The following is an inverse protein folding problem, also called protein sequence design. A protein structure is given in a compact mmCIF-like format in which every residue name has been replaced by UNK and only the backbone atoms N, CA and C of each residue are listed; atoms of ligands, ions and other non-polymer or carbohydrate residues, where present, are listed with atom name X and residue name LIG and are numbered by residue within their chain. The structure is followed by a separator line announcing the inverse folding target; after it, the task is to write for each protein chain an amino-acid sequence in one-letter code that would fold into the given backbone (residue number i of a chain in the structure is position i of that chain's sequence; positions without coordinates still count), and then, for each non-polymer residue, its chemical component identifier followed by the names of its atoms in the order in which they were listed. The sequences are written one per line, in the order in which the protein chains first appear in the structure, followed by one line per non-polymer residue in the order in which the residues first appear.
data_IF_993571451960
#
_entry.id   IF_993571451960
#
_cell.length_a   1.000
_cell.length_b   1.000
_cell.length_c   1.000
_cell.angle_alpha   90.00
_cell.angle_beta   90.00
_cell.angle_gamma   90.00
#
_symmetry.space_group_name_H-M   'P 1'
#
loop_
_entity.id
_entity.type
_entity.pdbx_description
1 polymer ?
#
# COMPACT_ATOMS: atom_id res chain seq x y z
N UNK A 1 -5.61 9.12 20.42
CA UNK A 1 -6.37 8.31 19.57
C UNK A 1 -7.76 9.57 18.49
N UNK A 2 -8.20 9.90 19.51
CA UNK A 2 -9.19 11.45 19.11
C UNK A 2 -8.84 12.29 18.35
N UNK A 3 -7.59 12.84 18.73
CA UNK A 3 -6.78 13.83 17.49
C UNK A 3 -6.69 13.03 16.70
N UNK A 4 -6.48 11.80 16.21
CA UNK A 4 -5.24 11.10 15.33
C UNK A 4 -6.93 10.55 14.43
N UNK A 5 -8.13 10.41 15.01
CA UNK A 5 -9.40 10.49 14.22
C UNK A 5 -10.23 11.70 13.77
N UNK A 6 -10.16 12.51 14.18
CA UNK A 6 -10.42 14.03 13.64
C UNK A 6 -9.60 14.66 12.60
N UNK A 7 -7.94 14.27 12.54
CA UNK A 7 -7.37 14.42 12.05
C UNK A 7 -7.51 13.79 10.24
N UNK A 8 -7.18 12.51 10.42
CA UNK A 8 -7.51 11.66 9.53
C UNK A 8 -9.24 11.75 8.78
N UNK A 9 -10.12 12.32 9.65
CA UNK A 9 -11.60 12.72 9.15
C UNK A 9 -11.03 14.09 7.91
N UNK A 10 -10.73 14.94 8.72
CA UNK A 10 -10.61 16.21 8.19
C UNK A 10 -9.47 16.18 7.02
N UNK A 11 -8.76 15.25 6.67
CA UNK A 11 -8.15 15.29 5.37
C UNK A 11 -8.55 14.49 4.93
N UNK A 12 -9.30 13.59 4.88
CA UNK A 12 -10.20 12.62 3.95
C UNK A 12 -11.70 13.35 3.16
N UNK A 13 -12.21 14.16 4.07
CA UNK A 13 -13.15 14.66 4.03
C UNK A 13 -12.85 16.25 2.88
N UNK A 14 -11.28 16.84 3.47
CA UNK A 14 -11.55 17.71 2.34
C UNK A 14 -11.06 17.27 0.68
N UNK A 15 -10.34 16.38 0.69
CA UNK A 15 -10.22 14.99 -0.39
C UNK A 15 -11.62 14.54 -1.20
N UNK A 16 -12.73 14.14 0.01
CA UNK A 16 -13.71 13.79 -0.86
C UNK A 16 -14.17 14.81 -1.30
N UNK A 17 -14.51 16.13 -0.73
CA UNK A 17 -15.47 17.22 -1.45
C UNK A 17 -15.15 17.46 -2.60
N UNK A 18 -13.33 17.48 -2.72
CA UNK A 18 -13.20 17.86 -4.04
C UNK A 18 -13.58 16.73 -5.77
N UNK A 19 -13.18 15.59 -4.72
CA UNK A 19 -13.11 14.10 -5.38
C UNK A 19 -14.60 14.00 -5.56
N UNK A 20 -15.88 14.08 -5.05
CA UNK A 20 -17.06 14.38 -5.74
C UNK A 20 -17.32 15.19 -6.37
N UNK A 21 -16.81 16.24 -6.13
CA UNK A 21 -17.54 17.58 -7.03
C UNK A 21 -17.05 17.09 -8.28
N UNK A 22 -15.81 16.98 -8.41
CA UNK A 22 -15.07 16.24 -9.71
C UNK A 22 -15.80 15.10 -10.72
N UNK A 23 -15.70 14.28 -9.58
CA UNK A 23 -16.69 13.01 -10.15
C UNK A 23 -17.90 12.85 -10.63
N UNK A 24 -18.94 13.81 -10.08
CA UNK A 24 -20.33 14.55 -10.47
C UNK A 24 -20.45 15.09 -11.93
N UNK A 25 -19.25 15.53 -12.02
CA UNK A 25 -18.86 16.48 -13.32
C UNK A 25 -18.76 16.01 -14.46
N UNK A 26 -17.92 14.33 -14.12
CA UNK A 26 -17.32 13.48 -15.37
C UNK A 26 -18.45 12.30 -15.59
N UNK A 27 -19.22 12.20 -14.63
CA UNK A 27 -20.23 11.10 -14.87
C UNK A 27 -21.34 11.12 -15.62
N UNK A 28 -21.14 11.80 -16.71
CA UNK A 28 -22.15 12.31 -17.74
C UNK A 28 -22.40 10.55 -18.45
N UNK A 29 -22.72 9.85 -18.20
CA UNK A 29 -23.24 8.63 -19.03
C UNK A 29 -23.59 7.46 -18.26
N UNK A 30 -24.48 7.35 -18.65
CA UNK A 30 -25.62 6.15 -17.74
C UNK A 30 -26.02 6.62 -16.30
N UNK A 31 -26.80 7.55 -16.24
CA UNK A 31 -27.95 7.61 -15.29
C UNK A 31 -28.09 7.18 -13.93
N UNK A 32 -27.56 6.28 -13.68
CA UNK A 32 -27.00 5.37 -11.93
C UNK A 32 -25.97 5.85 -11.09
N UNK A 33 -26.91 6.47 -10.73
CA UNK A 33 -25.75 7.19 -9.35
C UNK A 33 -25.72 5.71 -8.30
N UNK A 34 -24.26 5.36 -8.84
CA UNK A 34 -23.80 4.31 -7.95
C UNK A 34 -23.20 4.68 -6.65
N UNK A 35 -24.06 6.02 -6.16
CA UNK A 35 -23.79 6.07 -4.57
C UNK A 35 -24.98 5.45 -3.89
N UNK A 36 -24.83 3.83 -3.43
CA UNK A 36 -25.77 3.69 -2.93
C UNK A 36 -26.41 4.60 -1.68
N UNK A 37 -27.57 4.66 -1.65
CA UNK A 37 -28.36 6.05 -0.81
C UNK A 37 -28.03 4.96 0.75
N UNK A 38 -26.63 5.80 1.41
CA UNK A 38 -26.03 4.68 2.59
C UNK A 38 -26.09 6.34 3.66
N UNK A 39 -26.15 6.07 5.05
CA UNK A 39 -26.76 7.18 5.99
C UNK A 39 -25.06 7.99 6.21
N UNK A 40 -23.91 7.13 6.06
CA UNK A 40 -22.81 7.57 6.33
C UNK A 40 -22.07 8.48 4.78
N UNK A 41 -21.90 9.44 5.39
CA UNK A 41 -20.74 9.88 3.69
C UNK A 41 -19.53 9.20 3.53
N UNK A 42 -19.02 9.51 2.38
CA UNK A 42 -17.84 8.83 1.87
C UNK A 42 -16.88 8.98 2.71
N UNK A 43 -16.69 10.10 2.92
CA UNK A 43 -15.45 10.46 4.05
C UNK A 43 -15.76 9.63 5.32
N UNK A 44 -16.45 9.69 5.90
CA UNK A 44 -16.96 8.82 7.38
C UNK A 44 -16.63 7.38 6.92
N UNK A 45 -16.79 6.54 5.73
CA UNK A 45 -16.58 5.35 5.22
C UNK A 45 -15.28 5.14 5.16
N UNK A 46 -14.37 6.03 4.67
CA UNK A 46 -13.38 6.29 4.26
C UNK A 46 -12.71 6.55 5.29
N UNK A 47 -12.57 7.35 6.49
CA UNK A 47 -12.26 7.00 7.73
C UNK A 47 -12.33 5.52 8.78
N UNK A 48 -13.34 5.41 8.67
CA UNK A 48 -13.60 4.00 9.40
C UNK A 48 -12.81 3.18 8.86
N UNK A 49 -12.60 3.06 7.54
CA UNK A 49 -11.62 1.56 6.99
C UNK A 49 -10.37 2.14 7.20
N UNK A 50 -9.54 3.04 7.62
CA UNK A 50 -8.36 3.60 7.44
C UNK A 50 -8.46 3.44 9.49
N UNK A 51 -8.89 3.97 9.92
CA UNK A 51 -8.73 4.56 11.32
C UNK A 51 -8.73 2.55 11.82
N UNK A 52 -9.22 1.69 11.14
CA UNK A 52 -9.07 0.04 11.49
C UNK A 52 -7.88 -0.30 11.48
N UNK A 53 -7.06 -0.07 10.84
CA UNK A 53 -5.89 -0.63 11.37
C UNK A 53 -4.31 0.42 11.90
N UNK A 54 -5.36 1.68 12.07
CA UNK A 54 -4.29 2.47 13.40
C UNK A 54 -5.07 2.11 14.98
N UNK A 55 -5.97 1.35 14.80
CA UNK A 55 -6.80 1.18 16.17
C UNK A 55 -5.97 -0.25 16.99
N UNK A 56 -5.12 -0.63 16.68
CA UNK A 56 -4.60 -2.38 17.11
C UNK A 56 -5.46 -3.26 17.12
N UNK A 57 -6.74 -3.18 16.39
CA UNK A 57 -7.72 -4.69 16.61
C UNK A 57 -8.02 -4.92 15.11
N UNK A 58 -7.88 -6.49 15.98
CA UNK A 58 -7.76 -7.78 14.90
C UNK A 58 -8.66 -8.00 13.99
N UNK A 59 -10.24 -8.01 14.40
CA UNK A 59 -11.10 -8.03 13.55
C UNK A 59 -12.34 -6.61 13.47
N UNK A 60 -12.59 -6.57 12.21
CA UNK A 60 -13.05 -5.50 11.96
C UNK A 60 -14.54 -5.72 12.12
N UNK A 61 -15.18 -7.10 12.60
CA UNK A 61 -16.16 -6.81 12.81
C UNK A 61 -15.99 -6.32 14.39
N UNK A 62 -15.71 -6.88 15.23
CA UNK A 62 -15.59 -6.39 16.33
C UNK A 62 -15.53 -4.73 16.65
N UNK A 63 -14.12 -3.87 15.97
CA UNK A 63 -13.89 -2.75 16.00
C UNK A 63 -15.32 -2.08 15.47
N UNK A 64 -15.88 -2.35 13.90
CA UNK A 64 -17.61 -1.86 14.23
C UNK A 64 -18.06 -1.60 14.92
N UNK A 65 -18.21 -2.82 15.85
CA UNK A 65 -19.32 -2.81 16.67
C UNK A 65 -19.11 -2.35 18.43
N UNK A 66 -17.82 -2.79 18.66
CA UNK A 66 -17.45 -1.89 20.06
C UNK A 66 -16.80 -0.78 20.09
N UNK A 67 -15.75 -0.47 18.84
CA UNK A 67 -15.12 0.81 18.72
C UNK A 67 -15.80 2.06 18.08
N UNK A 68 -16.20 1.60 16.81
CA UNK A 68 -16.91 2.57 16.29
C UNK A 68 -18.28 3.19 16.69
N UNK A 69 -19.29 1.85 16.88
CA UNK A 69 -20.46 2.25 17.95
C UNK A 69 -20.69 2.31 19.06
N UNK A 70 -19.74 1.81 19.74
CA UNK A 70 -19.30 2.08 21.40
C UNK A 70 -18.66 3.05 21.90
N UNK A 71 -17.16 3.28 21.31
CA UNK A 71 -16.63 4.28 22.07
C UNK A 71 -16.76 5.55 21.20
N UNK A 72 -16.46 5.49 19.96
CA UNK A 72 -16.62 6.46 19.21
C UNK A 72 -17.88 7.10 18.43
N UNK A 73 -19.07 6.48 19.23
CA UNK A 73 -20.25 6.66 18.80
C UNK A 73 -20.81 8.13 18.52
N UNK A 74 -20.18 9.21 19.37
CA UNK A 74 -20.65 10.52 18.65
C UNK A 74 -19.78 11.40 18.10
N UNK A 75 -19.04 10.31 17.21
CA UNK A 75 -17.91 11.04 16.17
C UNK A 75 -19.21 10.66 14.47
N UNK A 76 -19.48 9.48 15.10
CA UNK A 76 -20.22 8.47 13.72
C UNK A 76 -21.91 8.21 14.20
N UNK A 77 -22.69 9.47 14.48
CA UNK A 77 -24.27 9.49 14.85
C UNK A 77 -24.91 8.44 14.35
N UNK A 78 -25.38 8.92 13.00
CA UNK A 78 -25.56 7.20 11.72
C UNK A 78 -24.98 6.18 11.78
N UNK A 79 -25.88 4.97 12.24
CA UNK A 79 -25.35 3.75 12.41
C UNK A 79 -25.29 3.01 11.42
N UNK A 80 -24.55 1.96 10.80
CA UNK A 80 -24.83 0.66 10.02
C UNK A 80 -24.88 0.03 11.16
N UNK A 81 -25.37 -0.98 10.20
CA UNK A 81 -25.13 -3.17 10.86
C UNK A 81 -24.06 -2.96 10.07
N UNK A 82 -23.15 -3.81 11.05
CA UNK A 82 -22.15 -4.58 10.16
C UNK A 82 -22.08 -5.18 8.78
N UNK A 83 -22.92 -5.46 8.40
CA UNK A 83 -23.48 -6.33 7.12
C UNK A 83 -23.68 -5.07 6.06
N UNK A 84 -24.53 -4.49 6.51
CA UNK A 84 -24.48 -3.15 5.77
C UNK A 84 -23.27 -2.08 5.17
N UNK A 85 -22.58 -1.70 6.30
CA UNK A 85 -20.95 -1.50 6.52
C UNK A 85 -20.52 -2.17 5.54
N UNK A 86 -20.24 -3.53 5.48
CA UNK A 86 -19.62 -4.31 4.36
C UNK A 86 -19.81 -4.02 3.18
N UNK A 87 -21.27 -3.61 2.70
CA UNK A 87 -21.52 -3.73 1.56
C UNK A 87 -20.94 -2.46 1.06
N UNK A 88 -21.55 -1.43 1.91
CA UNK A 88 -21.08 -0.05 1.20
C UNK A 88 -19.69 0.58 1.32
N UNK A 89 -18.82 -0.18 2.16
CA UNK A 89 -16.98 -0.04 1.86
C UNK A 89 -16.49 -0.26 0.39
N UNK A 90 -16.99 -0.81 0.25
CA UNK A 90 -16.90 -1.29 -1.77
C UNK A 90 -17.03 -0.03 -2.22
N UNK A 91 -17.57 1.00 -2.24
CA UNK A 91 -17.81 2.27 -2.89
C UNK A 91 -16.42 3.38 -2.84
N UNK A 92 -15.80 2.55 -1.84
CA UNK A 92 -13.98 3.74 -1.18
C UNK A 92 -13.43 3.13 -1.91
N UNK A 93 -13.12 1.87 -3.02
CA UNK A 93 -12.23 1.28 -3.85
C UNK A 93 -11.36 2.52 -4.51
N UNK A 94 -12.50 3.07 -5.60
CA UNK A 94 -11.72 3.74 -5.91
C UNK A 94 -11.04 5.03 -5.61
N UNK A 95 -12.15 5.79 -4.69
CA UNK A 95 -11.66 7.30 -3.84
C UNK A 95 -10.32 7.22 -3.05
N UNK A 96 -10.12 5.62 -2.26
CA UNK A 96 -9.09 5.17 -1.42
C UNK A 96 -7.87 5.38 -2.57
N UNK A 97 -8.22 4.87 -3.92
CA UNK A 97 -6.71 4.38 -4.80
C UNK A 97 -6.97 5.53 -5.08
N UNK A 98 -7.22 7.15 -5.40
CA UNK A 98 -7.11 7.97 -5.78
C UNK A 98 -6.27 8.70 -4.97
N UNK A 99 -6.92 9.13 -3.46
CA UNK A 99 -6.65 9.86 -2.04
C UNK A 99 -4.94 9.16 -1.97
N UNK A 100 -4.83 7.64 -1.88
CA UNK A 100 -3.36 6.97 -1.64
C UNK A 100 -2.11 7.77 -2.85
N UNK A 101 -3.00 7.69 -4.46
CA UNK A 101 -1.94 8.48 -5.20
C UNK A 101 -1.40 9.19 -5.63
N UNK A 102 -2.60 10.30 -4.81
CA UNK A 102 -2.55 11.66 -5.35
C UNK A 102 -2.01 12.44 -4.05
N UNK A 103 -2.60 12.24 -3.07
CA UNK A 103 -2.68 12.99 -1.66
C UNK A 103 -1.53 12.49 -0.83
N UNK A 104 -1.30 10.86 -0.74
CA UNK A 104 -0.43 10.15 0.39
C UNK A 104 0.36 9.40 0.26
N UNK A 105 1.08 9.90 -1.39
CA UNK A 105 2.34 9.17 -1.46
C UNK A 105 3.56 10.44 -0.97
N UNK A 106 4.65 10.01 -0.96
CA UNK A 106 5.83 10.97 -0.81
C UNK A 106 6.63 11.41 -1.92
N UNK A 107 7.76 12.41 -1.97
CA UNK A 107 8.41 13.04 -2.67
C UNK A 107 9.73 12.02 -2.52
N UNK A 108 9.97 11.43 -3.90
CA UNK A 108 11.49 11.49 -4.38
C UNK A 108 12.59 12.51 -3.92
N UNK A 109 13.31 11.59 -3.12
CA UNK A 109 14.35 12.80 -2.50
C UNK A 109 16.12 12.13 -3.64
N UNK A 110 15.83 11.29 -4.75
CA UNK A 110 16.98 10.65 -5.38
C UNK A 110 17.03 9.57 -5.07
N UNK A 111 16.94 8.93 -3.28
CA UNK A 111 17.24 7.90 -2.85
C UNK A 111 15.52 7.17 -2.85
N UNK A 112 15.98 5.71 -3.43
CA UNK A 112 14.19 4.77 -3.28
C UNK A 112 15.14 3.95 -3.14
N UNK A 113 13.83 2.42 -2.90
CA UNK A 113 14.10 1.66 -2.08
C UNK A 113 12.91 0.46 -3.05
N UNK A 114 12.91 -0.15 -3.35
CA UNK A 114 12.16 -1.64 -4.32
C UNK A 114 12.59 -2.52 -3.49
N UNK A 115 11.25 -3.48 -3.13
CA UNK A 115 11.08 -4.52 -3.01
C UNK A 115 9.45 -5.08 -3.01
N UNK A 116 8.88 -6.43 -3.27
CA UNK A 116 8.14 -6.89 -3.04
C UNK A 116 7.84 -7.62 -2.20
N UNK A 117 6.75 -8.20 -1.60
CA UNK A 117 5.90 -8.76 -0.79
C UNK A 117 4.51 -9.88 -0.67
N UNK A 118 4.70 -10.61 -0.73
CA UNK A 118 3.68 -12.01 -0.62
C UNK A 118 2.46 -11.46 0.24
N UNK A 119 1.01 -11.34 -0.43
CA UNK A 119 -0.40 -11.14 0.40
C UNK A 119 -0.74 -12.81 0.14
N UNK A 120 -0.99 -13.63 1.42
CA UNK A 120 -1.34 -14.89 1.39
C UNK A 120 -3.18 -14.49 1.63
N UNK A 121 -3.78 -15.90 0.82
CA UNK A 121 -4.99 -15.06 0.83
C UNK A 121 -5.70 -16.72 1.71
N UNK A 122 -5.23 -17.54 1.26
CA UNK A 122 -5.25 -18.71 1.96
C UNK A 122 -4.31 -19.63 2.01
N UNK A 123 -4.35 -20.47 3.33
CA UNK A 123 -3.11 -21.54 3.26
C UNK A 123 -3.51 -22.89 1.93
N UNK A 124 -2.30 -22.77 1.74
CA UNK A 124 -1.80 -23.82 0.09
C UNK A 124 -2.83 -25.05 0.26
N UNK A 125 -3.29 -25.78 1.33
CA UNK A 125 -4.52 -26.81 1.36
C UNK A 125 -5.43 -26.59 1.06
N UNK A 126 -5.40 -25.19 1.13
CA UNK A 126 -7.23 -24.68 0.89
C UNK A 126 -7.77 -24.10 -0.40
N UNK A 127 -6.45 -24.13 -1.29
CA UNK A 127 -6.72 -23.38 -3.10
C UNK A 127 -8.12 -23.87 -3.77
N UNK A 128 -8.60 -25.38 -3.84
CA UNK A 128 -9.13 -25.81 -4.59
C UNK A 128 -10.98 -25.24 -3.87
N UNK A 129 -10.40 -24.62 -2.79
CA UNK A 129 -11.75 -24.62 -1.70
C UNK A 129 -12.07 -22.64 -2.02
N UNK A 130 -11.47 -22.34 -1.96
CA UNK A 130 -10.96 -20.29 -2.40
C UNK A 130 -11.70 -20.32 -3.62
N UNK A 131 -13.03 -19.64 -3.75
CA UNK A 131 -14.32 -19.33 -4.67
C UNK A 131 -13.82 -17.85 -4.86
N UNK A 132 -13.49 -17.21 -3.61
CA UNK A 132 -13.59 -15.66 -3.70
C UNK A 132 -12.27 -14.75 -4.17
N UNK A 133 -10.72 -15.58 -4.78
CA UNK A 133 -9.93 -15.28 -5.53
C UNK A 133 -9.75 -16.09 -6.81
N UNK A 134 -10.93 -17.08 -7.08
CA UNK A 134 -10.65 -18.07 -8.11
C UNK A 134 -10.07 -17.36 -9.52
N UNK A 135 -9.27 -17.50 -10.35
CA UNK A 135 -9.24 -16.89 -11.30
C UNK A 135 -8.30 -15.72 -11.41
N UNK A 136 -8.37 -15.10 -10.14
CA UNK A 136 -7.20 -13.99 -10.03
C UNK A 136 -6.26 -13.94 -9.34
N UNK A 137 -6.13 -14.63 -7.47
CA UNK A 137 -5.17 -15.03 -7.02
C UNK A 137 -4.13 -16.00 -7.98
N UNK A 138 -3.14 -16.07 -7.79
CA UNK A 138 -2.26 -17.30 -8.27
C UNK A 138 -1.04 -17.93 -7.31
N UNK A 139 -0.41 -18.89 -7.62
CA UNK A 139 0.52 -19.36 -6.76
C UNK A 139 1.76 -18.88 -6.77
N UNK A 140 2.41 -18.23 -6.09
CA UNK A 140 3.61 -17.73 -6.07
C UNK A 140 5.26 -18.24 -5.63
N UNK A 141 6.36 -18.55 -5.91
CA UNK A 141 7.21 -18.52 -4.83
C UNK A 141 7.85 -17.85 -4.21
N UNK A 142 8.25 -17.68 -2.66
CA UNK A 142 9.27 -17.20 -2.18
C UNK A 142 10.17 -17.76 -1.18
N UNK A 143 11.40 -17.06 -0.80
CA UNK A 143 12.17 -17.81 -0.39
C UNK A 143 12.08 -18.56 0.51
N UNK A 144 10.90 -18.29 1.46
CA UNK A 144 9.92 -19.38 2.63
C UNK A 144 8.97 -19.88 1.89
N UNK A 145 8.86 -20.47 0.96
CA UNK A 145 8.04 -21.54 -0.15
C UNK A 145 7.34 -20.80 -0.92
N UNK A 146 6.25 -22.05 -1.29
CA UNK A 146 5.10 -21.57 -1.76
C UNK A 146 3.55 -21.01 -1.71
N UNK A 147 3.21 -19.86 -2.18
CA UNK A 147 2.21 -19.45 -1.30
C UNK A 147 0.91 -18.99 -2.53
N UNK A 148 -0.22 -19.12 -2.23
CA UNK A 148 -1.51 -18.77 -3.23
C UNK A 148 -2.14 -17.73 -3.10
N UNK A 149 -2.01 -16.47 -3.59
CA UNK A 149 -2.13 -14.71 -3.36
C UNK A 149 -1.89 -14.08 -4.55
N UNK A 150 -1.57 -12.95 -3.89
CA UNK A 150 -1.23 -11.55 -4.66
C UNK A 150 0.34 -11.45 -4.32
N UNK A 151 1.19 -10.21 -4.79
CA UNK A 151 2.28 -9.68 -4.97
C UNK A 151 2.02 -8.26 -4.26
N UNK A 152 2.55 -7.59 -3.37
CA UNK A 152 2.50 -6.16 -3.40
C UNK A 152 4.08 -5.79 -3.41
N UNK A 153 4.02 -5.09 -4.59
CA UNK A 153 5.09 -4.23 -4.92
C UNK A 153 5.06 -2.76 -4.69
N UNK A 154 6.08 -2.41 -3.65
CA UNK A 154 6.53 -1.12 -3.07
C UNK A 154 7.80 -0.40 -3.97
N UNK A 155 7.60 0.87 -3.90
CA UNK A 155 8.89 1.85 -3.98
C UNK A 155 8.61 2.55 -2.53
N UNK A 156 9.55 3.16 -2.18
CA UNK A 156 10.00 4.10 -0.91
C UNK A 156 11.48 5.06 -0.72
N UNK A 157 10.90 5.94 -0.44
CA UNK A 157 12.05 6.89 -0.44
C UNK A 157 12.66 6.70 1.31
N UNK A 158 13.95 7.33 1.58
CA UNK A 158 14.45 6.88 2.49
C UNK A 158 14.20 7.45 3.85
N UNK A 159 12.98 8.43 3.90
CA UNK A 159 12.33 8.46 4.99
C UNK A 159 11.18 7.25 5.33
N UNK A 160 10.98 6.60 4.22
CA UNK A 160 10.29 5.67 4.20
C UNK A 160 8.63 5.70 4.16
N UNK A 161 8.21 6.86 3.19
CA UNK A 161 7.33 6.95 2.73
C UNK A 161 7.18 6.13 1.56
N UNK A 162 5.75 5.81 1.24
CA UNK A 162 5.46 4.98 -0.03
C UNK A 162 5.32 6.06 -1.41
N UNK A 163 5.94 5.81 -2.42
CA UNK A 163 6.25 6.27 -3.27
C UNK A 163 5.37 5.88 -4.84
N UNK A 164 5.30 4.95 -4.66
CA UNK A 164 4.29 3.79 -5.64
C UNK A 164 3.92 2.50 -5.10
N UNK A 165 3.39 1.93 -5.55
CA UNK A 165 2.58 0.67 -5.41
C UNK A 165 2.21 0.09 -6.53
N UNK A 166 2.00 -1.19 -6.46
CA UNK A 166 1.20 -2.20 -7.55
C UNK A 166 1.30 -3.64 -6.84
N UNK A 167 -0.17 -4.02 -7.28
CA UNK A 167 -0.50 -5.41 -6.78
C UNK A 167 -0.92 -6.38 -8.09
N UNK A 168 0.05 -7.29 -7.87
CA UNK A 168 -0.01 -8.43 -8.91
C UNK A 168 -0.83 -9.67 -8.73
N UNK A 169 -0.96 -10.50 -8.97
CA UNK A 169 -1.08 -12.06 -9.18
C UNK A 169 0.09 -12.76 -8.91
N UNK A 170 0.25 -13.57 -7.49
CA UNK A 170 1.39 -13.78 -7.03
C UNK A 170 2.69 -14.89 -7.76
N UNK A 171 2.36 -14.84 -9.28
CA UNK A 171 3.15 -15.62 -10.10
C UNK A 171 3.31 -14.73 -10.73
N UNK A 172 3.40 -13.22 -10.97
CA UNK A 172 3.85 -11.95 -11.57
C UNK A 172 5.41 -12.37 -11.35
N UNK A 173 6.66 -12.00 -11.64
CA UNK A 173 8.04 -11.61 -11.26
C UNK A 173 8.11 -10.31 -11.11
N UNK A 174 9.04 -9.99 -10.18
CA UNK A 174 9.52 -8.62 -9.52
C UNK A 174 9.91 -7.58 -10.74
N UNK A 175 10.52 -8.54 -11.77
CA UNK A 175 11.30 -7.72 -12.97
C UNK A 175 10.23 -7.52 -13.64
N UNK A 176 8.95 -7.76 -13.74
CA UNK A 176 8.26 -7.17 -15.02
C UNK A 176 8.23 -6.22 -15.45
N UNK A 177 8.24 -5.80 -16.70
CA UNK A 177 8.70 -4.75 -17.45
C UNK A 177 7.30 -3.48 -16.97
N UNK A 178 5.79 -4.02 -16.99
CA UNK A 178 4.68 -3.06 -16.89
C UNK A 178 5.12 -2.66 -15.20
N UNK A 179 5.25 -3.85 -14.23
CA UNK A 179 5.28 -3.65 -12.69
C UNK A 179 6.40 -2.72 -12.50
N UNK A 180 7.20 -2.28 -13.32
CA UNK A 180 8.78 -1.43 -12.94
C UNK A 180 8.44 -0.08 -13.42
N UNK A 181 7.79 -0.30 -14.78
CA UNK A 181 7.48 1.50 -15.56
C UNK A 181 6.58 1.63 -14.42
N UNK A 182 5.43 1.30 -13.81
CA UNK A 182 4.25 2.32 -13.14
C UNK A 182 5.24 2.24 -11.87
N UNK A 183 6.03 1.23 -11.04
CA UNK A 183 6.54 1.58 -9.57
C UNK A 183 7.78 2.88 -9.79
N UNK A 184 7.99 3.28 -11.07
CA UNK A 184 9.16 4.10 -11.22
C UNK A 184 9.03 5.47 -11.85
N UNK A 185 7.64 5.43 -12.24
CA UNK A 185 7.65 6.31 -13.08
C UNK A 185 7.55 7.94 -13.03
N UNK A 186 7.42 7.80 -11.39
CA UNK A 186 8.16 9.81 -11.01
C UNK A 186 9.68 9.54 -10.19
N UNK A 187 10.44 8.48 -10.49
CA UNK A 187 11.44 8.19 -9.67
C UNK A 187 12.67 9.00 -10.28
N UNK A 188 13.44 9.31 -10.04
CA UNK A 188 14.86 9.85 -10.32
C UNK A 188 15.84 9.34 -9.48
N UNK A 189 17.13 9.67 -9.73
CA UNK A 189 18.58 9.36 -8.89
C UNK A 189 18.54 7.63 -8.82
N UNK A 190 18.97 7.13 -7.72
CA UNK A 190 19.33 5.78 -7.40
C UNK A 190 18.31 4.95 -6.55
N UNK A 191 18.00 4.02 -7.12
CA UNK A 191 17.05 2.98 -6.93
C UNK A 191 18.04 1.36 -6.44
N UNK A 192 17.14 1.49 -5.32
CA UNK A 192 18.13 0.22 -3.88
C UNK A 192 17.22 -1.09 -3.95
N UNK A 193 17.67 -2.15 -5.07
CA UNK A 193 16.75 -3.45 -5.20
C UNK A 193 17.58 -4.51 -4.67
N UNK A 194 16.68 -5.55 -4.22
CA UNK A 194 17.44 -6.91 -3.98
C UNK A 194 18.21 -7.31 -5.22
N UNK A 195 18.64 -8.91 -4.67
CA UNK A 195 19.53 -9.49 -5.89
C UNK A 195 18.73 -10.17 -7.02
N UNK A 196 17.47 -9.92 -6.85
CA UNK A 196 16.15 -10.48 -7.45
C UNK A 196 15.43 -9.49 -8.88
N UNK A 197 16.13 -8.37 -8.66
CA UNK A 197 16.24 -7.45 -9.49
C UNK A 197 16.86 -7.12 -10.46
N UNK A 198 18.21 -8.22 -10.44
CA UNK A 198 19.47 -7.85 -11.03
C UNK A 198 19.26 -8.75 -12.69
N UNK A 199 18.48 -8.08 -14.00
CA UNK A 199 18.20 -7.85 -14.88
C UNK A 199 19.17 -6.50 -16.01
N UNK A 200 19.55 -7.32 -17.11
CA UNK A 200 20.07 -6.53 -18.03
C UNK A 200 19.37 -5.69 -18.68
N UNK A 201 18.57 -5.95 -18.90
CA UNK A 201 16.87 -5.08 -19.83
C UNK A 201 16.57 -4.56 -18.56
N UNK A 202 16.61 -4.72 -17.47
CA UNK A 202 15.81 -3.86 -17.01
C UNK A 202 16.79 -2.64 -16.41
N UNK A 203 17.81 -3.06 -15.85
CA UNK A 203 19.40 -1.77 -15.73
C UNK A 203 19.02 -0.85 -17.19
N UNK A 204 19.19 -1.47 -18.42
CA UNK A 204 19.81 -0.60 -19.35
C UNK A 204 18.11 0.65 -19.45
N UNK A 205 17.23 -0.10 -19.15
CA UNK A 205 15.87 0.71 -19.20
C UNK A 205 15.86 1.77 -18.45
N UNK A 206 15.89 1.17 -17.23
CA UNK A 206 16.04 2.27 -15.79
C UNK A 206 17.32 3.34 -15.93
N UNK A 207 18.48 3.23 -16.62
CA UNK A 207 18.97 4.02 -17.13
C UNK A 207 18.87 4.86 -18.16
N UNK A 208 18.08 4.66 -18.87
CA UNK A 208 17.37 5.38 -20.48
C UNK A 208 16.45 6.07 -19.74
N UNK A 209 15.95 5.90 -18.32
CA UNK A 209 15.03 6.91 -17.47
C UNK A 209 15.26 7.64 -16.65
N UNK A 210 16.80 7.84 -16.47
CA UNK A 210 17.81 8.46 -15.42
C UNK A 210 17.63 7.82 -13.87
N UNK A 211 17.34 6.77 -14.05
CA UNK A 211 17.41 5.69 -12.97
C UNK A 211 18.43 4.90 -12.28
N UNK A 212 19.15 5.05 -11.75
CA UNK A 212 20.42 4.02 -11.66
C UNK A 212 20.02 3.08 -10.56
N UNK A 213 19.96 1.65 -10.68
CA UNK A 213 19.34 0.61 -9.95
C UNK A 213 20.78 -0.25 -9.59
N UNK A 214 20.74 0.36 -8.45
CA UNK A 214 21.85 -0.32 -7.03
C UNK A 214 21.36 -2.02 -6.66
N UNK A 215 22.13 -2.75 -6.68
CA UNK A 215 21.65 -4.02 -6.40
C UNK A 215 22.78 -5.27 -5.73
N UNK A 216 22.78 -5.65 -4.77
CA UNK A 216 23.90 -6.29 -4.46
C UNK A 216 24.43 -7.66 -5.17
N UNK A 217 25.59 -7.77 -5.59
CA UNK A 217 26.11 -8.78 -6.48
C UNK A 217 26.19 -9.86 -5.85
N UNK A 218 25.90 -10.91 -7.41
CA UNK A 218 25.62 -12.61 -7.25
C UNK A 218 27.22 -13.23 -7.39
N UNK A 219 27.35 -14.19 -6.31
CA UNK A 219 28.45 -14.91 -6.03
C UNK A 219 29.47 -14.85 -7.27
N UNK A 220 28.82 -15.21 -8.64
CA UNK A 220 28.94 -15.75 -9.65
C UNK A 220 29.31 -14.83 -10.53
N UNK A 221 29.35 -13.25 -10.13
CA UNK A 221 29.17 -12.17 -11.30
C UNK A 221 30.51 -11.27 -10.85
N UNK A 222 31.10 -10.63 -12.07
CA UNK A 222 32.25 -9.87 -11.70
C UNK A 222 32.01 -8.99 -10.93
N UNK A 223 33.25 -8.88 -9.57
CA UNK A 223 33.23 -7.31 -8.69
C UNK A 223 33.17 -6.28 -9.18
N UNK A 224 32.16 -5.69 -9.15
CA UNK A 224 31.92 -3.84 -9.79
C UNK A 224 32.30 -3.37 -8.50
N UNK A 225 33.11 -1.71 -8.89
CA UNK A 225 33.85 -0.79 -8.00
C UNK A 225 31.90 -0.20 -7.57
N UNK A 226 31.76 -0.77 -6.32
CA UNK A 226 30.72 0.33 -6.20
C UNK A 226 31.04 0.85 -4.74
N UNK A 227 30.36 2.36 -5.16
CA UNK A 227 30.83 3.62 -4.49
C UNK A 227 30.58 2.90 -2.66
N UNK A 228 31.48 3.44 -1.68
CA UNK A 228 31.01 3.25 -0.38
C UNK A 228 29.63 3.53 -0.19
N UNK A 229 29.45 4.54 -0.07
CA UNK A 229 27.93 5.40 -0.21
C UNK A 229 26.92 4.30 -0.44
N UNK A 230 26.84 3.62 -1.70
CA UNK A 230 26.11 2.63 -2.12
C UNK A 230 26.03 1.63 -1.74
N UNK A 231 26.90 1.24 -1.16
CA UNK A 231 27.25 -0.21 -0.14
C UNK A 231 26.61 0.06 0.98
N UNK A 232 26.67 1.35 1.67
CA UNK A 232 26.40 1.91 2.55
C UNK A 232 24.57 1.69 2.39
N UNK A 233 24.00 2.34 2.23
CA UNK A 233 22.57 2.39 1.04
C UNK A 233 21.90 0.96 0.72
N UNK A 234 22.67 0.24 0.12
CA UNK A 234 22.21 -1.50 -0.12
C UNK A 234 22.04 -1.90 1.30
N UNK A 235 23.05 -1.90 2.59
CA UNK A 235 22.63 -2.26 3.43
C UNK A 235 21.63 -1.56 4.62
N UNK A 236 20.84 -0.34 4.32
CA UNK A 236 19.96 0.18 4.70
C UNK A 236 18.86 -0.55 4.03
N UNK A 237 19.01 -0.92 2.87
CA UNK A 237 17.89 -1.26 2.12
C UNK A 237 16.87 -2.15 3.57
N UNK A 238 16.45 -2.64 4.50
CA UNK A 238 16.13 -3.04 5.61
C UNK A 238 14.70 -1.83 5.60
N UNK A 239 15.17 -1.04 5.62
CA UNK A 239 13.92 -0.06 5.96
C UNK A 239 12.78 -0.52 4.94
N UNK A 240 12.78 -0.85 3.71
CA UNK A 240 11.65 -1.46 3.02
C UNK A 240 10.78 -2.75 3.57
N UNK A 241 11.65 -3.25 4.39
CA UNK A 241 11.22 -4.58 4.84
C UNK A 241 10.72 -4.51 6.02
N UNK A 242 11.36 -3.28 7.29
CA UNK A 242 10.60 -2.87 8.21
C UNK A 242 8.81 -2.23 7.32
N UNK A 243 8.95 -1.47 6.28
CA UNK A 243 7.80 -0.78 5.94
C UNK A 243 6.82 -2.47 5.40
N UNK A 244 7.08 -3.23 5.00
CA UNK A 244 6.28 -4.45 4.27
C UNK A 244 6.35 -5.32 5.83
N UNK A 245 6.82 -5.54 7.18
CA UNK A 245 6.65 -6.06 8.57
C UNK A 245 5.19 -5.17 9.20
N UNK A 246 5.55 -3.71 9.34
CA UNK A 246 4.60 -2.95 9.27
C UNK A 246 3.22 -2.65 9.13
N UNK A 247 3.05 -3.22 7.56
CA UNK A 247 1.72 -3.61 6.84
C UNK A 247 0.88 -4.91 7.11
N UNK A 248 2.04 -5.78 7.70
CA UNK A 248 1.68 -6.96 7.47
C UNK A 248 1.05 -7.49 9.12
N UNK A 249 2.17 -7.33 9.47
CA UNK A 249 1.75 -7.52 11.30
C UNK A 249 1.43 -6.37 12.38
N UNK A 250 1.40 -5.21 11.64
CA UNK A 250 0.65 -4.04 12.18
C UNK A 250 -1.00 -3.92 11.68
N UNK A 251 -0.86 -3.38 10.45
CA UNK A 251 -2.10 -3.10 9.63
C UNK A 251 -2.92 -4.93 9.34
N UNK A 252 -2.22 -5.40 9.57
CA UNK A 252 -2.75 -7.27 9.26
C UNK A 252 -3.86 -6.83 7.84
N UNK A 253 -2.34 -6.79 6.46
CA UNK A 253 -2.98 -6.90 5.19
C UNK A 253 -3.44 -8.15 4.77
N UNK A 254 -2.45 -9.41 5.37
CA UNK A 254 -2.78 -10.79 5.26
C UNK A 254 -3.61 -11.63 5.97
N UNK A 255 -4.33 -11.04 7.65
CA UNK A 255 -4.97 -11.39 8.38
C UNK A 255 -6.57 -11.24 8.03
N UNK A 256 -7.34 -11.23 7.10
CA UNK A 256 -8.24 -11.27 6.79
C UNK A 256 -9.06 -12.57 5.92
N UNK A 257 -9.78 -13.28 6.58
CA UNK A 257 -10.98 -13.94 5.73
C UNK A 257 -11.93 -13.22 5.02
N UNK A 258 -11.33 -12.19 3.73
CA UNK A 258 -12.19 -11.94 2.92
C UNK A 258 -13.43 -12.74 2.36
N UNK A 259 -14.73 -12.41 2.02
CA UNK A 259 -15.38 -13.36 1.28
C UNK A 259 -15.83 -12.63 0.28
N UNK A 260 -14.82 -12.02 -0.24
CA UNK A 260 -15.13 -10.21 -1.65
C UNK A 260 -13.71 -9.98 -2.04
N UNK A 261 -13.27 -9.73 -2.64
CA UNK A 261 -12.12 -9.01 -3.45
C UNK A 261 -12.07 -7.84 -3.67
N UNK A 262 -13.59 -7.21 -3.70
CA UNK A 262 -13.33 -5.78 -3.62
C UNK A 262 -13.08 -4.88 -1.98
N UNK A 263 -13.63 -5.95 -0.78
CA UNK A 263 -13.70 -5.69 0.31
C UNK A 263 -11.83 -6.24 0.75
N UNK A 264 -11.27 -7.27 0.15
CA UNK A 264 -9.74 -7.29 0.04
C UNK A 264 -8.95 -5.99 -0.78
N UNK A 265 -9.45 -6.13 -1.75
CA UNK A 265 -9.00 -4.34 -1.87
C UNK A 265 -9.27 -2.98 -1.22
N UNK A 266 -9.98 -2.90 -0.26
CA UNK A 266 -10.52 -1.76 0.62
C UNK A 266 -9.01 -2.27 1.56
N UNK A 267 -9.40 -3.46 1.84
CA UNK A 267 -8.52 -3.56 3.63
C UNK A 267 -7.05 -3.58 3.09
N UNK A 268 -6.63 -3.33 2.05
CA UNK A 268 -5.06 -3.10 1.56
C UNK A 268 -4.87 -1.51 1.16
N UNK A 269 -5.41 -1.38 0.42
CA UNK A 269 -5.52 0.23 0.03
C UNK A 269 -6.09 0.92 0.98
N UNK A 270 -6.83 0.57 2.52
CA UNK A 270 -7.16 1.57 3.42
C UNK A 270 -5.70 1.40 4.17
N UNK A 271 -5.10 0.19 4.20
CA UNK A 271 -3.77 0.11 5.08
C UNK A 271 -2.23 0.77 4.88
N UNK A 272 -2.46 1.10 3.58
CA UNK A 272 -1.52 1.67 2.79
C UNK A 272 -1.59 3.09 3.13
N UNK A 273 -3.05 3.76 3.12
CA UNK A 273 -3.30 4.76 3.82
C UNK A 273 -2.86 5.18 5.03
N UNK A 274 -3.43 4.39 6.24
CA UNK A 274 -3.23 4.53 7.16
C UNK A 274 -2.02 4.34 7.70
N UNK A 275 -1.29 3.12 6.83
CA UNK A 275 0.69 3.58 6.86
C UNK A 275 1.16 4.82 6.57
N UNK A 276 0.58 6.01 5.34
CA UNK A 276 1.24 7.00 5.11
C UNK A 276 0.61 8.44 6.26
N UNK A 277 -0.37 8.07 7.17
CA UNK A 277 -0.70 9.08 8.58
C UNK A 277 0.19 8.30 9.36
N UNK A 278 1.14 7.80 9.94
CA UNK A 278 1.47 6.91 10.67
C UNK A 278 2.85 8.66 11.07
N UNK A 279 3.14 9.49 11.89
CA UNK A 279 4.53 10.03 12.15
C UNK A 279 5.72 9.75 12.35
N UNK A 280 5.47 8.54 12.91
CA UNK A 280 7.16 7.47 12.75
C UNK A 280 7.15 6.50 12.19
N UNK A 281 7.67 7.12 10.30
CA UNK A 281 8.03 6.17 9.74
C UNK A 281 9.05 5.56 10.15
N UNK A 282 9.96 4.55 9.50
CA UNK A 282 11.13 3.87 9.42
C UNK A 282 11.94 4.67 8.79
N UNK A 283 13.24 5.66 8.93
CA UNK A 283 13.90 6.42 8.28
C UNK A 283 14.98 6.49 8.29
N UNK A 284 15.90 6.86 7.54
CA UNK A 284 17.15 6.39 7.43
C UNK A 284 17.64 8.03 8.22
N UNK A 285 16.86 9.01 8.35
CA UNK A 285 17.34 10.05 8.91
C UNK A 285 18.91 11.19 8.21
N UNK A 286 18.68 10.74 6.89
CA UNK A 286 19.73 10.96 6.40
C UNK A 286 19.68 12.88 5.92
N UNK A 287 18.41 13.49 6.08
CA UNK A 287 18.40 14.76 6.46
C UNK A 287 18.84 15.76 7.67
N UNK A 288 18.69 15.10 8.58
CA UNK A 288 19.65 15.78 9.52
C UNK A 288 21.01 15.27 9.70
N UNK A 289 21.64 14.70 8.55
CA UNK A 289 23.14 14.70 8.48
C UNK A 289 23.43 16.00 7.69
N UNK A 290 22.69 16.36 6.96
CA UNK A 290 22.92 17.10 5.77
C UNK A 290 22.88 18.79 6.59
N UNK A 291 21.89 19.04 7.42
CA UNK A 291 21.88 20.31 8.57
C UNK A 291 22.99 19.75 9.42
N UNK A 292 23.69 18.83 9.64
CA UNK A 292 24.94 18.82 10.14
C UNK A 292 26.10 19.51 9.71
N UNK A 293 26.35 19.34 8.10
CA UNK A 293 27.27 19.48 7.41
C UNK A 293 27.11 20.89 6.29
N UNK A 294 26.28 21.12 6.99
CA UNK A 294 25.80 22.99 6.20
C UNK A 294 26.21 23.55 7.16
#
# INVERSE_FOLDING_TARGET
MEELLIGIYCDIDEFCKKFEEYWSDHLVTDGRKILLKCSLSLSEIMTIVVLFHLSGQRTFKWYCKSFICGYHKDYFPKRLSYNRFVEVMKSAIVPLTVYMMKHRVGKCSGISFIDSTSINVCHNKRISRNKVFDGIAKRGKTSTGWFYGFKLHLTINDEGEILSFCITPGNVDDRNQKVITHLTIELFGKLFGDRGYISKNLFDKLWDDDIHLVTGIRKNMKNHLVNLWDKILLRKRAIIENVNDFLKNICFIEHSRHRSTANFLVNLLSALVAYSFLPNKPSLGLRHLELLCS
#
